data_IF_547126694473
#
_entry.id   IF_547126694473
#
_cell.length_a   1.000
_cell.length_b   1.000
_cell.length_c   1.000
_cell.angle_alpha   90.00
_cell.angle_beta   90.00
_cell.angle_gamma   90.00
#
_symmetry.space_group_name_H-M   'P 1'
#
loop_
_entity.id
_entity.type
_entity.pdbx_description
1 polymer ?
2 non-polymer ?
3 non-polymer ?
4 non-polymer ?
5 non-polymer ?
6 water ?
#
# COMPACT_ATOMS: atom_id res chain seq x y z
N UNK A 3 29.73 -0.70 11.98
CA UNK A 3 29.23 -1.35 10.77
C UNK A 3 28.08 -2.31 11.08
N UNK A 4 27.84 -2.54 12.37
CA UNK A 4 26.86 -3.53 12.83
C UNK A 4 25.98 -2.83 13.86
N UNK A 5 25.02 -2.03 13.38
CA UNK A 5 24.38 -0.97 14.15
C UNK A 5 23.37 -1.52 15.17
N UNK A 6 23.05 -0.68 16.16
CA UNK A 6 22.21 -1.03 17.28
C UNK A 6 21.03 -0.07 17.37
N UNK A 7 19.81 -0.62 17.43
CA UNK A 7 18.60 0.16 17.65
C UNK A 7 18.07 -0.15 19.03
N UNK A 8 17.59 0.88 19.73
CA UNK A 8 17.11 0.73 21.10
C UNK A 8 15.64 1.08 21.19
N UNK A 9 14.96 0.43 22.13
CA UNK A 9 13.64 0.85 22.58
C UNK A 9 13.80 1.54 23.94
N UNK A 10 13.12 2.66 24.11
CA UNK A 10 13.26 3.44 25.35
C UNK A 10 12.07 3.31 26.29
N UNK A 11 11.05 2.54 25.91
CA UNK A 11 9.99 2.12 26.83
C UNK A 11 10.37 0.84 27.57
N UNK A 12 11.13 -0.05 26.92
CA UNK A 12 11.45 -1.39 27.41
C UNK A 12 12.93 -1.63 27.64
N UNK A 13 13.80 -0.68 27.31
CA UNK A 13 15.26 -0.83 27.43
C UNK A 13 15.74 -2.10 26.71
N UNK A 14 15.14 -2.36 25.56
CA UNK A 14 15.43 -3.51 24.72
C UNK A 14 16.30 -3.06 23.56
N UNK A 15 17.29 -3.89 23.20
CA UNK A 15 18.26 -3.54 22.19
C UNK A 15 18.35 -4.66 21.17
N UNK A 16 18.31 -4.29 19.88
CA UNK A 16 18.46 -5.22 18.77
C UNK A 16 19.67 -4.80 17.94
N UNK A 17 20.22 -5.77 17.21
CA UNK A 17 21.37 -5.52 16.33
C UNK A 17 20.96 -5.72 14.88
N UNK A 18 21.39 -4.80 14.04
CA UNK A 18 20.95 -4.75 12.65
C UNK A 18 22.18 -4.95 11.75
N UNK A 19 22.36 -6.17 11.26
CA UNK A 19 23.28 -6.42 10.15
C UNK A 19 22.60 -6.43 8.80
N UNK A 20 21.27 -6.61 8.77
CA UNK A 20 20.54 -6.70 7.50
C UNK A 20 20.80 -5.50 6.60
N UNK A 21 21.03 -4.31 7.18
CA UNK A 21 21.30 -3.12 6.39
C UNK A 21 22.55 -3.24 5.53
N UNK A 22 23.42 -4.21 5.82
CA UNK A 22 24.61 -4.42 5.00
C UNK A 22 24.25 -4.95 3.61
N UNK A 23 23.17 -5.72 3.50
CA UNK A 23 22.74 -6.17 2.18
C UNK A 23 22.05 -5.08 1.39
N UNK A 24 21.80 -3.92 2.00
CA UNK A 24 21.06 -2.86 1.34
C UNK A 24 21.79 -2.36 0.11
N UNK A 25 21.03 -1.73 -0.77
CA UNK A 25 21.47 -1.44 -2.12
C UNK A 25 21.10 -0.03 -2.56
N UNK A 26 19.80 0.28 -2.53
CA UNK A 26 19.32 1.56 -3.01
C UNK A 26 19.69 2.68 -2.04
N UNK A 27 19.69 3.90 -2.55
CA UNK A 27 19.94 5.07 -1.74
C UNK A 27 18.64 5.59 -1.14
N UNK A 28 18.77 6.49 -0.16
CA UNK A 28 17.65 6.88 0.68
C UNK A 28 17.29 8.35 0.63
N UNK A 29 18.03 9.17 -0.11
CA UNK A 29 17.89 10.61 -0.06
C UNK A 29 18.76 11.28 0.99
N UNK A 30 19.03 10.60 2.10
CA UNK A 30 19.86 11.18 3.14
C UNK A 30 21.31 11.14 2.72
N UNK A 31 22.04 12.17 3.13
CA UNK A 31 23.49 12.20 2.99
C UNK A 31 24.11 12.27 4.38
N UNK A 32 25.43 12.40 4.42
CA UNK A 32 26.10 12.54 5.70
C UNK A 32 25.71 13.84 6.40
N UNK A 33 25.31 14.85 5.63
CA UNK A 33 25.08 16.19 6.15
C UNK A 33 23.62 16.65 6.08
N UNK A 34 22.69 15.76 5.73
CA UNK A 34 21.27 16.12 5.70
C UNK A 34 20.40 14.87 5.73
N UNK A 35 19.24 14.97 6.35
CA UNK A 35 18.33 13.85 6.50
C UNK A 35 17.00 14.20 5.86
N UNK A 36 16.56 13.39 4.91
CA UNK A 36 15.32 13.59 4.20
C UNK A 36 14.19 12.73 4.76
N UNK A 37 14.35 12.19 5.96
CA UNK A 37 13.47 11.20 6.51
C UNK A 37 11.98 11.53 6.55
N UNK A 38 11.63 12.76 6.16
CA UNK A 38 10.26 13.24 6.24
C UNK A 38 9.78 13.82 4.91
N UNK A 39 10.67 13.93 3.92
CA UNK A 39 10.21 14.13 2.57
C UNK A 39 9.29 12.97 2.18
N UNK A 40 8.17 13.32 1.53
CA UNK A 40 7.13 12.33 1.23
C UNK A 40 7.56 11.33 0.16
N UNK A 41 7.93 11.84 -1.02
CA UNK A 41 8.30 11.01 -2.16
C UNK A 41 9.67 11.48 -2.64
N UNK A 42 10.75 10.98 -2.04
CA UNK A 42 12.08 11.34 -2.53
C UNK A 42 12.22 10.87 -3.97
N UNK A 43 13.17 11.47 -4.70
CA UNK A 43 13.48 10.97 -6.03
C UNK A 43 13.99 9.53 -6.00
N UNK A 44 14.29 9.00 -4.81
CA UNK A 44 14.72 7.62 -4.65
C UNK A 44 13.55 6.65 -4.67
N UNK A 45 12.45 7.01 -3.99
CA UNK A 45 11.27 6.15 -3.88
C UNK A 45 10.42 6.12 -5.15
N UNK A 46 10.70 6.98 -6.13
CA UNK A 46 9.97 7.03 -7.38
C UNK A 46 10.76 6.30 -8.47
N UNK A 47 10.03 5.64 -9.38
CA UNK A 47 10.65 4.89 -10.48
C UNK A 47 10.82 5.71 -11.76
N UNK A 52 13.97 3.61 -16.40
CA UNK A 52 13.92 2.73 -17.57
C UNK A 52 15.26 2.00 -17.70
N UNK A 53 15.24 0.66 -17.63
CA UNK A 53 16.43 -0.15 -17.42
C UNK A 53 16.89 -0.87 -18.68
N UNK A 54 18.22 -1.01 -18.83
CA UNK A 54 18.85 -1.63 -19.99
C UNK A 54 19.42 -3.00 -19.65
N UNK A 55 20.04 -3.62 -20.65
CA UNK A 55 20.42 -5.03 -20.58
C UNK A 55 21.68 -5.24 -19.75
N UNK A 56 22.69 -4.40 -19.93
CA UNK A 56 23.88 -4.49 -19.08
C UNK A 56 23.52 -4.34 -17.62
N UNK A 57 22.58 -3.44 -17.31
CA UNK A 57 22.16 -3.26 -15.93
C UNK A 57 21.43 -4.48 -15.39
N UNK A 58 20.87 -5.33 -16.26
CA UNK A 58 19.89 -6.30 -15.82
C UNK A 58 20.48 -7.56 -15.23
N UNK A 59 21.65 -8.02 -15.67
CA UNK A 59 22.07 -9.31 -15.15
C UNK A 59 22.46 -9.28 -13.67
N UNK A 60 23.21 -8.27 -13.21
CA UNK A 60 23.48 -8.20 -11.75
C UNK A 60 22.23 -8.31 -10.90
N UNK A 61 21.18 -7.57 -11.26
CA UNK A 61 19.96 -7.60 -10.47
C UNK A 61 19.30 -8.97 -10.53
N UNK A 62 19.25 -9.56 -11.73
CA UNK A 62 18.77 -10.95 -11.82
C UNK A 62 19.65 -11.88 -11.01
N UNK A 63 20.97 -11.70 -11.10
CA UNK A 63 21.89 -12.53 -10.33
C UNK A 63 21.64 -12.41 -8.83
N UNK A 64 21.67 -11.18 -8.33
CA UNK A 64 21.54 -10.96 -6.89
C UNK A 64 20.24 -11.52 -6.35
N UNK A 65 19.14 -11.33 -7.07
CA UNK A 65 17.84 -11.85 -6.63
C UNK A 65 17.81 -13.37 -6.61
N UNK A 66 18.34 -14.01 -7.65
CA UNK A 66 18.32 -15.47 -7.67
C UNK A 66 19.21 -16.03 -6.58
N UNK A 67 20.27 -15.30 -6.22
CA UNK A 67 21.18 -15.80 -5.20
C UNK A 67 20.54 -15.78 -3.82
N UNK A 68 19.59 -14.87 -3.58
CA UNK A 68 18.87 -14.90 -2.31
C UNK A 68 17.68 -15.85 -2.37
N UNK A 69 17.04 -15.97 -3.53
CA UNK A 69 15.92 -16.90 -3.62
C UNK A 69 16.38 -18.34 -3.41
N UNK A 70 17.53 -18.72 -3.94
CA UNK A 70 18.01 -20.07 -3.66
C UNK A 70 18.64 -20.18 -2.28
N UNK A 71 19.18 -19.07 -1.76
CA UNK A 71 19.66 -19.07 -0.39
C UNK A 71 18.54 -19.32 0.61
N UNK A 72 17.30 -19.02 0.24
CA UNK A 72 16.17 -19.14 1.16
C UNK A 72 15.44 -20.48 1.07
N UNK A 73 15.76 -21.34 0.09
CA UNK A 73 15.20 -22.69 0.06
C UNK A 73 16.27 -23.72 0.39
N UNK A 74 17.36 -23.30 1.03
CA UNK A 74 18.45 -24.18 1.42
C UNK A 74 19.05 -24.90 0.22
N UNK A 75 19.32 -24.13 -0.84
CA UNK A 75 20.06 -24.61 -2.00
C UNK A 75 20.94 -23.50 -2.57
N UNK A 76 21.62 -22.78 -1.68
CA UNK A 76 22.54 -21.70 -2.02
C UNK A 76 23.74 -22.23 -2.78
N UNK A 77 23.74 -22.08 -4.11
CA UNK A 77 24.92 -22.34 -4.91
C UNK A 77 25.01 -23.71 -5.56
N UNK A 78 24.01 -24.56 -5.39
CA UNK A 78 24.06 -25.91 -5.94
C UNK A 78 23.94 -25.86 -7.46
N UNK A 79 23.71 -27.02 -8.07
CA UNK A 79 23.52 -27.08 -9.52
C UNK A 79 22.17 -26.50 -9.92
N UNK A 80 21.14 -26.67 -9.08
CA UNK A 80 19.86 -26.00 -9.33
C UNK A 80 20.05 -24.50 -9.40
N UNK A 81 20.81 -23.94 -8.45
CA UNK A 81 21.12 -22.51 -8.46
C UNK A 81 21.91 -22.13 -9.71
N UNK A 82 23.04 -22.79 -9.94
CA UNK A 82 23.91 -22.43 -11.05
C UNK A 82 23.20 -22.55 -12.39
N UNK A 83 22.47 -23.65 -12.62
CA UNK A 83 21.77 -23.82 -13.89
C UNK A 83 20.81 -22.67 -14.13
N UNK A 84 20.00 -22.33 -13.11
CA UNK A 84 19.06 -21.23 -13.23
C UNK A 84 19.78 -19.91 -13.47
N UNK A 85 20.99 -19.76 -12.91
CA UNK A 85 21.78 -18.57 -13.18
C UNK A 85 22.16 -18.49 -14.65
N UNK A 86 22.73 -19.58 -15.18
CA UNK A 86 23.04 -19.63 -16.59
C UNK A 86 21.78 -19.51 -17.45
N UNK A 87 20.67 -20.09 -16.99
CA UNK A 87 19.44 -20.09 -17.77
C UNK A 87 18.92 -18.68 -18.01
N UNK A 88 18.94 -17.83 -16.98
CA UNK A 88 18.46 -16.46 -17.13
C UNK A 88 19.52 -15.60 -17.78
N UNK A 89 20.79 -15.80 -17.43
CA UNK A 89 21.88 -15.19 -18.17
C UNK A 89 21.71 -15.44 -19.68
N UNK A 90 21.38 -16.67 -20.05
CA UNK A 90 21.13 -16.99 -21.46
C UNK A 90 19.93 -16.21 -21.99
N UNK A 91 18.77 -16.33 -21.35
CA UNK A 91 17.59 -15.59 -21.78
C UNK A 91 17.84 -14.09 -21.79
N UNK A 92 18.71 -13.60 -20.92
CA UNK A 92 19.05 -12.18 -20.91
C UNK A 92 19.92 -11.83 -22.11
N UNK A 93 20.76 -12.75 -22.59
CA UNK A 93 21.40 -12.53 -23.88
C UNK A 93 20.35 -12.49 -24.98
N UNK A 94 19.49 -13.50 -25.02
CA UNK A 94 18.59 -13.70 -26.15
C UNK A 94 17.62 -12.53 -26.31
N UNK A 95 16.85 -12.24 -25.26
CA UNK A 95 15.79 -11.24 -25.32
C UNK A 95 16.12 -9.98 -24.53
N UNK A 96 17.36 -9.84 -24.04
CA UNK A 96 17.78 -8.68 -23.25
C UNK A 96 17.07 -8.64 -21.90
N UNK A 97 15.92 -9.30 -21.79
CA UNK A 97 15.18 -9.40 -20.54
C UNK A 97 14.88 -10.88 -20.25
N UNK A 98 14.00 -11.18 -19.30
CA UNK A 98 13.77 -12.56 -18.89
C UNK A 98 12.44 -12.67 -18.14
N UNK A 99 12.12 -13.89 -17.74
CA UNK A 99 10.84 -14.22 -17.13
C UNK A 99 11.06 -14.96 -15.82
N UNK A 100 10.23 -14.64 -14.82
CA UNK A 100 10.29 -15.26 -13.50
C UNK A 100 9.50 -16.55 -13.41
N UNK A 101 10.09 -17.56 -12.77
CA UNK A 101 9.36 -18.76 -12.36
C UNK A 101 8.16 -18.39 -11.51
N UNK A 102 7.13 -19.24 -11.56
CA UNK A 102 6.02 -19.10 -10.62
C UNK A 102 6.52 -18.98 -9.17
N UNK A 103 7.53 -19.78 -8.83
CA UNK A 103 8.08 -19.77 -7.48
C UNK A 103 8.82 -18.47 -7.18
N UNK A 104 9.54 -17.94 -8.17
CA UNK A 104 10.25 -16.68 -7.97
C UNK A 104 9.30 -15.50 -7.86
N UNK A 105 8.11 -15.59 -8.46
CA UNK A 105 7.16 -14.49 -8.38
C UNK A 105 6.56 -14.38 -6.98
N UNK A 106 6.16 -15.52 -6.39
CA UNK A 106 5.58 -15.53 -5.04
C UNK A 106 6.61 -15.06 -4.01
N UNK A 107 7.86 -15.52 -4.16
CA UNK A 107 8.95 -15.08 -3.32
C UNK A 107 9.17 -13.58 -3.44
N UNK A 108 9.48 -13.10 -4.65
CA UNK A 108 9.75 -11.68 -4.84
C UNK A 108 8.62 -10.81 -4.33
N UNK A 109 7.38 -11.18 -4.68
CA UNK A 109 6.20 -10.45 -4.25
C UNK A 109 6.17 -10.31 -2.73
N UNK A 110 6.28 -11.43 -2.01
CA UNK A 110 6.15 -11.42 -0.56
C UNK A 110 7.24 -10.59 0.09
N UNK A 111 8.43 -10.58 -0.51
CA UNK A 111 9.54 -9.84 0.04
C UNK A 111 9.50 -8.36 -0.31
N UNK A 112 8.76 -7.97 -1.35
CA UNK A 112 8.55 -6.54 -1.54
C UNK A 112 7.71 -5.97 -0.40
N UNK A 113 6.72 -6.74 0.04
CA UNK A 113 5.97 -6.37 1.23
C UNK A 113 6.86 -6.42 2.46
N UNK A 114 7.57 -7.53 2.65
CA UNK A 114 8.42 -7.69 3.83
C UNK A 114 9.44 -6.56 3.94
N UNK A 115 9.94 -6.06 2.80
CA UNK A 115 10.92 -4.97 2.77
C UNK A 115 10.32 -3.57 2.76
N UNK A 116 9.00 -3.44 2.85
CA UNK A 116 8.32 -2.16 2.72
C UNK A 116 8.38 -1.46 4.09
N UNK A 117 9.29 -0.49 4.21
CA UNK A 117 9.66 0.06 5.51
C UNK A 117 8.58 0.97 6.06
N UNK A 118 7.69 1.46 5.21
CA UNK A 118 6.62 2.32 5.66
C UNK A 118 5.38 1.55 6.11
N UNK A 119 5.43 0.21 6.13
CA UNK A 119 4.25 -0.63 6.34
C UNK A 119 4.25 -1.21 7.76
N UNK A 120 3.29 -0.76 8.58
CA UNK A 120 3.17 -1.23 9.96
C UNK A 120 2.67 -2.67 10.08
N UNK A 121 1.95 -3.19 9.08
CA UNK A 121 1.35 -4.51 9.15
C UNK A 121 2.16 -5.66 8.60
N UNK A 122 3.46 -5.47 8.42
CA UNK A 122 4.26 -6.48 7.73
C UNK A 122 4.39 -7.78 8.49
N UNK A 123 3.82 -7.92 9.68
CA UNK A 123 3.91 -9.17 10.41
C UNK A 123 3.31 -10.32 9.60
N UNK A 124 2.50 -9.99 8.59
CA UNK A 124 1.69 -10.95 7.85
C UNK A 124 2.28 -11.23 6.47
N UNK A 125 3.52 -10.82 6.24
CA UNK A 125 4.07 -10.75 4.89
C UNK A 125 4.15 -12.12 4.24
N UNK A 126 4.41 -13.17 5.01
CA UNK A 126 4.49 -14.50 4.39
C UNK A 126 3.11 -15.04 4.03
N UNK A 127 2.09 -14.76 4.85
CA UNK A 127 0.71 -15.07 4.48
C UNK A 127 0.21 -14.11 3.41
N UNK A 128 0.66 -14.29 2.16
CA UNK A 128 0.26 -13.45 1.04
C UNK A 128 -0.12 -14.33 -0.14
N UNK A 129 -1.21 -13.97 -0.82
CA UNK A 129 -1.75 -14.74 -1.92
C UNK A 129 -1.36 -14.04 -3.21
N UNK A 130 -0.69 -14.77 -4.09
CA UNK A 130 -0.16 -14.18 -5.31
C UNK A 130 -1.00 -14.70 -6.48
N UNK A 131 -1.58 -13.77 -7.24
CA UNK A 131 -2.35 -14.07 -8.44
C UNK A 131 -1.49 -13.67 -9.62
N UNK A 132 -1.19 -14.62 -10.49
CA UNK A 132 -0.33 -14.35 -11.63
C UNK A 132 -1.22 -13.96 -12.78
N UNK A 133 -1.24 -12.66 -13.08
CA UNK A 133 -1.97 -12.13 -14.22
C UNK A 133 -1.06 -11.81 -15.38
N UNK A 134 0.14 -12.42 -15.40
CA UNK A 134 1.04 -12.17 -16.52
C UNK A 134 0.53 -12.73 -17.86
N UNK A 135 -0.51 -13.57 -17.88
CA UNK A 135 -1.09 -13.94 -19.18
C UNK A 135 -2.12 -12.93 -19.67
N UNK A 136 -2.27 -11.79 -18.99
CA UNK A 136 -3.33 -10.87 -19.36
C UNK A 136 -2.94 -10.08 -20.62
N UNK A 137 -3.96 -9.67 -21.39
CA UNK A 137 -3.73 -8.96 -22.66
C UNK A 137 -4.62 -7.74 -22.91
N UNK A 138 -5.82 -7.65 -22.34
CA UNK A 138 -6.78 -6.60 -22.63
C UNK A 138 -7.17 -5.88 -21.34
N UNK A 139 -7.80 -4.71 -21.49
CA UNK A 139 -8.40 -4.08 -20.33
C UNK A 139 -9.51 -4.95 -19.76
N UNK A 140 -10.22 -5.69 -20.60
CA UNK A 140 -11.25 -6.59 -20.09
C UNK A 140 -10.65 -7.73 -19.26
N UNK A 141 -9.58 -8.34 -19.76
CA UNK A 141 -8.84 -9.29 -18.94
C UNK A 141 -8.42 -8.73 -17.60
N UNK A 142 -7.96 -7.47 -17.58
CA UNK A 142 -7.57 -6.86 -16.30
C UNK A 142 -8.77 -6.73 -15.38
N UNK A 143 -9.91 -6.30 -15.93
CA UNK A 143 -11.09 -6.14 -15.11
C UNK A 143 -11.50 -7.46 -14.48
N UNK A 144 -11.23 -8.56 -15.17
CA UNK A 144 -11.68 -9.86 -14.69
C UNK A 144 -10.75 -10.37 -13.60
N UNK A 145 -9.46 -10.17 -13.77
CA UNK A 145 -8.51 -10.50 -12.71
C UNK A 145 -8.74 -9.63 -11.49
N UNK A 146 -9.03 -8.35 -11.68
CA UNK A 146 -9.17 -7.44 -10.56
C UNK A 146 -10.44 -7.78 -9.78
N UNK A 147 -11.51 -8.16 -10.49
CA UNK A 147 -12.74 -8.55 -9.84
C UNK A 147 -12.55 -9.82 -9.03
N UNK A 148 -11.89 -10.82 -9.63
CA UNK A 148 -11.61 -12.03 -8.86
C UNK A 148 -10.74 -11.72 -7.65
N UNK A 149 -9.90 -10.68 -7.72
CA UNK A 149 -9.09 -10.30 -6.55
C UNK A 149 -9.99 -9.72 -5.46
N UNK A 150 -10.73 -8.64 -5.78
CA UNK A 150 -11.73 -8.08 -4.86
C UNK A 150 -12.53 -9.19 -4.17
N UNK A 151 -13.12 -10.10 -4.96
CA UNK A 151 -13.92 -11.16 -4.34
C UNK A 151 -13.08 -11.96 -3.35
N UNK A 152 -11.92 -12.46 -3.80
CA UNK A 152 -11.10 -13.32 -2.95
C UNK A 152 -10.64 -12.57 -1.69
N UNK A 153 -10.01 -11.41 -1.84
CA UNK A 153 -9.46 -10.76 -0.66
C UNK A 153 -10.56 -10.37 0.31
N UNK A 154 -11.73 -10.00 -0.22
CA UNK A 154 -12.84 -9.58 0.64
C UNK A 154 -13.35 -10.74 1.49
N UNK A 155 -13.54 -11.92 0.87
CA UNK A 155 -13.86 -13.15 1.60
C UNK A 155 -14.89 -12.89 2.70
N UNK A 156 -15.95 -12.17 2.34
CA UNK A 156 -17.10 -11.96 3.19
C UNK A 156 -16.75 -11.13 4.42
N UNK A 157 -15.80 -10.19 4.26
CA UNK A 157 -15.29 -9.39 5.34
C UNK A 157 -14.23 -10.07 6.17
N UNK A 158 -14.11 -11.38 6.09
CA UNK A 158 -12.97 -12.10 6.64
C UNK A 158 -11.82 -11.87 5.67
N UNK A 159 -11.19 -10.69 5.77
CA UNK A 159 -10.29 -10.25 4.72
C UNK A 159 -9.06 -11.13 4.65
N UNK A 160 -8.48 -11.19 3.44
CA UNK A 160 -7.26 -11.92 3.14
C UNK A 160 -6.36 -11.06 2.27
N UNK A 161 -5.04 -11.19 2.48
CA UNK A 161 -4.09 -10.39 1.72
C UNK A 161 -3.89 -11.02 0.37
N UNK A 162 -3.80 -10.17 -0.66
CA UNK A 162 -3.56 -10.68 -2.00
C UNK A 162 -2.90 -9.61 -2.86
N UNK A 163 -2.29 -10.07 -3.95
CA UNK A 163 -1.67 -9.22 -4.95
C UNK A 163 -1.91 -9.86 -6.32
N UNK A 164 -2.18 -9.03 -7.32
CA UNK A 164 -2.32 -9.52 -8.69
C UNK A 164 -1.31 -8.83 -9.59
N UNK A 165 -0.53 -9.63 -10.32
CA UNK A 165 0.70 -9.19 -10.97
C UNK A 165 0.51 -9.25 -12.48
N UNK A 166 0.20 -8.11 -13.07
CA UNK A 166 0.04 -8.02 -14.52
C UNK A 166 1.41 -8.04 -15.18
N UNK A 167 1.47 -8.28 -16.49
CA UNK A 167 2.77 -8.53 -17.12
C UNK A 167 3.72 -7.35 -16.98
N UNK A 168 5.00 -7.70 -16.90
CA UNK A 168 6.03 -6.72 -16.64
C UNK A 168 6.19 -5.77 -17.82
N UNK A 169 6.54 -4.54 -17.47
CA UNK A 169 7.01 -3.56 -18.44
C UNK A 169 8.08 -4.20 -19.32
N UNK A 170 8.03 -3.89 -20.62
CA UNK A 170 8.99 -4.44 -21.54
C UNK A 170 9.69 -3.25 -22.19
N UNK A 171 9.30 -2.88 -23.41
CA UNK A 171 9.85 -1.70 -24.06
C UNK A 171 9.73 -0.46 -23.17
N UNK A 172 8.61 -0.31 -22.47
CA UNK A 172 8.34 0.87 -21.67
C UNK A 172 7.12 1.66 -22.09
N UNK A 173 6.71 1.57 -23.36
CA UNK A 173 5.46 2.16 -23.82
C UNK A 173 4.31 1.17 -23.89
N UNK A 174 4.61 -0.13 -24.00
CA UNK A 174 3.60 -1.18 -23.82
C UNK A 174 3.57 -1.50 -22.34
N UNK A 175 2.60 -0.91 -21.64
CA UNK A 175 2.61 -0.90 -20.18
C UNK A 175 1.23 -1.11 -19.64
N UNK A 176 1.11 -2.09 -18.74
CA UNK A 176 -0.13 -2.30 -18.00
C UNK A 176 -0.15 -1.39 -16.78
N UNK A 177 -1.21 -0.57 -16.68
CA UNK A 177 -1.41 0.25 -15.48
C UNK A 177 -2.87 0.26 -15.06
N UNK A 178 -3.11 0.09 -13.76
CA UNK A 178 -4.35 0.51 -13.12
C UNK A 178 -4.21 2.00 -12.81
N UNK A 179 -5.11 2.82 -13.37
CA UNK A 179 -5.02 4.26 -13.21
C UNK A 179 -5.62 4.75 -11.88
N UNK A 180 -6.36 3.90 -11.18
CA UNK A 180 -6.92 4.28 -9.88
C UNK A 180 -5.82 4.17 -8.82
N UNK A 181 -5.89 5.06 -7.81
CA UNK A 181 -4.94 4.95 -6.69
C UNK A 181 -5.22 3.69 -5.89
N UNK A 182 -6.47 3.50 -5.47
CA UNK A 182 -6.93 2.26 -4.87
C UNK A 182 -8.05 1.71 -5.73
N UNK A 183 -8.16 0.39 -5.79
CA UNK A 183 -9.23 -0.19 -6.59
C UNK A 183 -10.58 0.38 -6.17
N UNK A 184 -10.81 0.49 -4.87
CA UNK A 184 -12.07 1.00 -4.33
C UNK A 184 -11.77 2.35 -3.71
N UNK A 185 -12.39 3.40 -4.26
CA UNK A 185 -12.30 4.77 -3.76
C UNK A 185 -13.58 5.52 -4.12
N UNK A 186 -13.98 6.42 -3.23
CA UNK A 186 -15.15 7.24 -3.43
C UNK A 186 -14.83 8.44 -4.33
N UNK A 187 -15.82 8.88 -5.10
CA UNK A 187 -15.61 9.95 -6.06
C UNK A 187 -15.48 11.29 -5.36
N UNK A 188 -14.87 12.24 -6.05
CA UNK A 188 -14.67 13.57 -5.51
C UNK A 188 -15.18 14.62 -6.46
N UNK A 189 -16.14 15.42 -6.02
CA UNK A 189 -16.79 16.40 -6.89
C UNK A 189 -16.66 17.78 -6.30
N UNK A 190 -16.12 18.69 -7.09
CA UNK A 190 -16.20 20.12 -6.79
C UNK A 190 -17.64 20.60 -6.93
N UNK A 191 -17.98 21.64 -6.19
CA UNK A 191 -19.35 22.16 -6.15
C UNK A 191 -19.39 23.55 -6.78
N UNK A 192 -20.54 24.29 -6.74
CA UNK A 192 -20.52 25.67 -7.23
C UNK A 192 -19.65 26.60 -6.39
N UNK A 193 -19.85 26.57 -5.09
CA UNK A 193 -19.11 27.44 -4.19
C UNK A 193 -17.66 27.04 -4.03
N UNK A 194 -17.19 26.05 -4.79
CA UNK A 194 -15.82 25.60 -4.72
C UNK A 194 -15.60 24.43 -3.78
N UNK A 195 -16.38 24.36 -2.70
CA UNK A 195 -16.30 23.25 -1.76
C UNK A 195 -16.46 21.93 -2.49
N UNK A 196 -16.19 20.83 -1.78
CA UNK A 196 -16.02 19.53 -2.41
C UNK A 196 -16.96 18.50 -1.79
N UNK A 197 -17.84 17.93 -2.61
CA UNK A 197 -18.62 16.76 -2.25
C UNK A 197 -17.81 15.50 -2.54
N UNK A 198 -18.01 14.48 -1.71
CA UNK A 198 -17.36 13.21 -1.92
C UNK A 198 -15.99 13.17 -1.26
N UNK A 199 -14.96 12.95 -2.06
CA UNK A 199 -13.59 12.81 -1.53
C UNK A 199 -12.69 13.80 -2.26
N UNK A 200 -12.31 14.90 -1.61
CA UNK A 200 -11.44 15.88 -2.28
C UNK A 200 -10.18 15.29 -2.88
N UNK A 201 -9.67 14.18 -2.32
CA UNK A 201 -8.42 13.63 -2.81
C UNK A 201 -8.50 13.25 -4.29
N UNK A 202 -9.65 12.77 -4.73
CA UNK A 202 -9.79 12.11 -6.02
C UNK A 202 -10.44 12.99 -7.06
N UNK A 203 -10.66 14.28 -6.76
CA UNK A 203 -11.41 15.14 -7.68
C UNK A 203 -10.73 15.20 -9.03
N UNK A 204 -9.39 15.19 -9.04
CA UNK A 204 -8.69 15.08 -10.32
C UNK A 204 -9.10 13.81 -11.05
N UNK A 205 -9.02 12.66 -10.38
CA UNK A 205 -9.30 11.39 -11.05
C UNK A 205 -10.76 11.29 -11.49
N UNK A 206 -11.68 11.69 -10.61
CA UNK A 206 -13.10 11.72 -10.98
C UNK A 206 -13.30 12.46 -12.29
N UNK A 207 -12.55 13.55 -12.52
CA UNK A 207 -12.68 14.32 -13.75
C UNK A 207 -12.22 13.52 -14.96
N UNK A 208 -11.03 12.91 -14.88
CA UNK A 208 -10.54 12.10 -15.99
C UNK A 208 -11.48 10.92 -16.23
N UNK A 209 -12.10 10.40 -15.18
CA UNK A 209 -13.10 9.35 -15.35
C UNK A 209 -14.29 9.85 -16.16
N UNK A 210 -14.82 11.02 -15.82
CA UNK A 210 -15.96 11.55 -16.55
C UNK A 210 -15.53 12.05 -17.93
N UNK A 211 -14.28 12.52 -18.05
CA UNK A 211 -13.68 12.79 -19.35
C UNK A 211 -13.83 11.58 -20.27
N UNK A 212 -13.26 10.44 -19.86
CA UNK A 212 -13.34 9.19 -20.62
C UNK A 212 -14.75 8.63 -20.72
N UNK A 213 -15.70 9.16 -19.95
CA UNK A 213 -17.09 8.82 -20.20
C UNK A 213 -17.94 8.44 -19.00
N UNK A 214 -17.41 8.58 -17.78
CA UNK A 214 -18.18 8.18 -16.60
C UNK A 214 -19.43 9.04 -16.48
N UNK A 215 -20.48 8.41 -15.98
CA UNK A 215 -21.74 9.09 -15.70
C UNK A 215 -21.90 9.06 -14.19
N UNK A 216 -21.51 10.15 -13.53
CA UNK A 216 -21.40 10.14 -12.08
C UNK A 216 -22.76 10.28 -11.42
N UNK A 217 -23.02 9.54 -10.31
CA UNK A 217 -24.22 9.74 -9.50
C UNK A 217 -24.02 10.84 -8.47
N UNK A 218 -23.38 11.94 -8.90
CA UNK A 218 -22.83 13.04 -8.11
C UNK A 218 -23.30 13.09 -6.66
N UNK A 219 -22.86 12.12 -5.85
CA UNK A 219 -23.13 12.10 -4.43
C UNK A 219 -21.83 12.05 -3.63
N UNK A 220 -21.91 11.58 -2.38
CA UNK A 220 -20.71 11.41 -1.57
C UNK A 220 -19.98 10.14 -1.92
N UNK A 221 -20.44 9.05 -1.31
CA UNK A 221 -19.72 7.77 -1.31
C UNK A 221 -20.10 6.97 -2.56
N UNK A 222 -19.82 7.61 -3.70
CA UNK A 222 -19.92 6.96 -5.01
C UNK A 222 -18.64 6.18 -5.27
N UNK A 223 -18.74 4.86 -5.33
CA UNK A 223 -17.61 4.01 -5.67
C UNK A 223 -17.18 4.33 -7.11
N UNK A 224 -15.91 4.68 -7.28
CA UNK A 224 -15.42 5.02 -8.61
C UNK A 224 -15.37 3.79 -9.50
N UNK A 225 -15.38 3.99 -10.82
CA UNK A 225 -15.13 2.89 -11.75
C UNK A 225 -13.63 2.66 -11.91
N UNK A 226 -13.30 1.50 -12.45
CA UNK A 226 -11.92 1.18 -12.75
C UNK A 226 -11.52 1.76 -14.11
N UNK A 227 -10.31 2.34 -14.17
CA UNK A 227 -9.67 2.77 -15.40
C UNK A 227 -8.45 1.88 -15.62
N UNK A 228 -8.49 1.04 -16.66
CA UNK A 228 -7.50 -0.01 -16.86
C UNK A 228 -6.79 0.20 -18.20
N UNK A 229 -5.46 0.34 -18.14
CA UNK A 229 -4.60 0.48 -19.30
C UNK A 229 -3.89 -0.85 -19.56
N UNK A 230 -3.98 -1.35 -20.79
CA UNK A 230 -3.43 -2.65 -21.13
C UNK A 230 -2.43 -2.51 -22.27
N UNK A 231 -1.25 -3.07 -22.10
CA UNK A 231 -0.21 -3.13 -23.11
C UNK A 231 -0.06 -1.79 -23.84
N UNK A 232 -0.07 -0.71 -23.05
CA UNK A 232 0.12 0.61 -23.58
C UNK A 232 -1.11 1.28 -24.17
N UNK A 233 -2.19 0.54 -24.36
CA UNK A 233 -3.37 1.11 -25.00
C UNK A 233 -4.09 2.08 -24.06
N UNK A 234 -4.95 2.90 -24.65
CA UNK A 234 -5.70 3.87 -23.87
C UNK A 234 -6.64 3.16 -22.91
N UNK A 235 -6.74 3.65 -21.67
CA UNK A 235 -7.50 2.93 -20.64
C UNK A 235 -8.99 2.97 -20.89
N UNK A 236 -9.69 2.07 -20.21
CA UNK A 236 -11.10 1.80 -20.46
C UNK A 236 -11.82 1.67 -19.13
N UNK A 237 -13.08 2.08 -19.11
CA UNK A 237 -13.83 2.18 -17.86
C UNK A 237 -14.59 0.90 -17.59
N UNK A 238 -14.47 0.38 -16.37
CA UNK A 238 -15.24 -0.78 -15.92
C UNK A 238 -15.68 -0.53 -14.48
N UNK A 239 -16.92 -0.88 -14.18
CA UNK A 239 -17.46 -0.72 -12.83
C UNK A 239 -17.49 -2.09 -12.15
N UNK A 240 -16.81 -2.19 -11.01
CA UNK A 240 -16.86 -3.39 -10.17
C UNK A 240 -18.33 -3.68 -9.88
N UNK A 241 -18.78 -4.93 -9.92
CA UNK A 241 -20.13 -5.21 -9.49
C UNK A 241 -20.35 -4.71 -8.08
N UNK A 242 -21.42 -3.98 -7.83
CA UNK A 242 -21.68 -3.49 -6.47
C UNK A 242 -21.70 -4.60 -5.44
N UNK A 243 -22.18 -5.80 -5.81
CA UNK A 243 -22.21 -6.91 -4.86
C UNK A 243 -20.81 -7.28 -4.36
N UNK A 244 -19.74 -6.82 -5.00
CA UNK A 244 -18.39 -7.19 -4.61
C UNK A 244 -17.71 -6.10 -3.81
N UNK A 245 -18.35 -4.94 -3.70
CA UNK A 245 -17.86 -3.80 -2.95
C UNK A 245 -18.54 -3.84 -1.61
N UNK A 246 -17.85 -4.45 -0.65
CA UNK A 246 -18.34 -4.50 0.73
C UNK A 246 -18.03 -3.17 1.43
N UNK A 247 -19.07 -2.56 1.97
CA UNK A 247 -19.02 -1.27 2.65
C UNK A 247 -19.52 -1.42 4.09
N UNK A 248 -18.96 -0.62 4.99
CA UNK A 248 -19.32 -0.66 6.40
C UNK A 248 -19.94 0.66 6.85
N UNK A 249 -21.23 0.67 7.20
CA UNK A 249 -21.84 1.89 7.75
C UNK A 249 -21.30 2.18 9.14
N UNK A 250 -20.99 3.45 9.39
CA UNK A 250 -20.24 3.86 10.58
C UNK A 250 -21.24 4.34 11.63
N UNK A 251 -21.45 3.52 12.66
CA UNK A 251 -22.21 3.93 13.82
C UNK A 251 -21.29 4.03 15.03
N UNK A 252 -21.81 4.61 16.10
CA UNK A 252 -21.11 4.70 17.36
C UNK A 252 -21.84 3.90 18.42
N UNK A 253 -21.11 3.29 19.38
CA UNK A 253 -21.78 2.55 20.46
C UNK A 253 -22.33 3.42 21.57
N UNK A 254 -22.50 4.73 21.33
CA UNK A 254 -23.23 5.59 22.25
C UNK A 254 -24.19 6.47 21.46
N UNK A 255 -23.62 7.49 20.82
CA UNK A 255 -24.35 8.55 20.15
C UNK A 255 -25.25 8.06 19.01
N UNK A 256 -26.56 8.02 19.25
CA UNK A 256 -27.52 7.62 18.22
C UNK A 256 -27.56 8.60 17.05
N UNK A 257 -27.01 9.80 17.19
CA UNK A 257 -26.90 10.68 16.02
C UNK A 257 -25.75 10.32 15.12
N UNK A 258 -24.89 9.39 15.55
CA UNK A 258 -23.79 8.96 14.71
C UNK A 258 -24.27 8.25 13.46
N UNK A 259 -25.42 7.58 13.53
CA UNK A 259 -26.03 7.06 12.32
C UNK A 259 -26.44 8.20 11.39
N UNK A 260 -27.03 9.24 11.96
CA UNK A 260 -27.46 10.38 11.15
C UNK A 260 -26.28 11.13 10.56
N UNK A 261 -25.09 10.98 11.14
CA UNK A 261 -23.87 11.46 10.49
C UNK A 261 -23.75 10.88 9.09
N UNK A 262 -24.10 9.61 8.92
CA UNK A 262 -24.32 9.05 7.60
C UNK A 262 -23.08 8.57 6.88
N UNK A 263 -22.04 8.21 7.60
CA UNK A 263 -20.80 7.85 6.94
C UNK A 263 -20.69 6.34 6.73
N UNK A 264 -19.79 5.96 5.83
CA UNK A 264 -19.51 4.57 5.53
C UNK A 264 -18.15 4.50 4.88
N UNK A 265 -17.54 3.32 4.93
CA UNK A 265 -16.26 3.13 4.26
C UNK A 265 -16.22 1.72 3.68
N UNK A 266 -15.38 1.55 2.67
CA UNK A 266 -15.17 0.24 2.08
C UNK A 266 -14.27 -0.62 2.96
N UNK A 267 -14.57 -1.91 3.02
CA UNK A 267 -13.78 -2.81 3.83
C UNK A 267 -12.35 -2.97 3.35
N UNK A 268 -12.14 -2.96 2.02
CA UNK A 268 -10.90 -3.44 1.42
C UNK A 268 -10.01 -2.27 1.03
N UNK A 269 -8.83 -2.12 1.65
CA UNK A 269 -7.83 -1.19 1.12
C UNK A 269 -6.94 -1.93 0.14
N UNK A 270 -6.87 -1.42 -1.07
CA UNK A 270 -6.22 -2.12 -2.17
C UNK A 270 -5.45 -1.08 -2.96
N UNK A 271 -4.14 -1.03 -2.74
CA UNK A 271 -3.32 -0.03 -3.38
C UNK A 271 -2.91 -0.54 -4.75
N UNK A 272 -3.22 0.23 -5.79
CA UNK A 272 -3.09 -0.25 -7.16
C UNK A 272 -2.08 0.49 -8.02
N UNK A 273 -1.54 1.63 -7.57
CA UNK A 273 -0.89 2.57 -8.48
C UNK A 273 0.61 2.49 -8.42
N UNK A 274 1.16 1.44 -7.81
CA UNK A 274 2.59 1.37 -7.56
C UNK A 274 3.23 0.22 -8.31
N UNK A 275 4.55 0.17 -8.17
CA UNK A 275 5.43 -0.60 -9.04
C UNK A 275 6.18 -1.63 -8.22
N UNK A 276 6.01 -2.90 -8.59
CA UNK A 276 6.68 -4.03 -7.94
C UNK A 276 7.96 -4.36 -8.70
N UNK A 277 9.09 -4.28 -8.02
CA UNK A 277 10.42 -4.55 -8.58
C UNK A 277 10.90 -5.91 -8.08
N UNK A 278 11.20 -6.81 -9.02
CA UNK A 278 11.70 -8.14 -8.68
C UNK A 278 12.83 -8.47 -9.65
N UNK A 279 14.02 -8.72 -9.12
CA UNK A 279 15.19 -9.10 -9.89
C UNK A 279 15.46 -8.20 -11.08
N UNK A 280 15.14 -6.93 -10.95
CA UNK A 280 15.41 -5.98 -12.01
C UNK A 280 14.29 -5.85 -13.02
N UNK A 281 13.17 -6.51 -12.78
CA UNK A 281 12.03 -6.46 -13.69
C UNK A 281 10.94 -5.60 -13.04
N UNK A 282 10.23 -4.85 -13.86
CA UNK A 282 9.31 -3.83 -13.40
C UNK A 282 7.88 -4.21 -13.75
N UNK A 283 7.07 -4.43 -12.73
CA UNK A 283 5.63 -4.68 -12.89
C UNK A 283 4.90 -3.38 -12.57
N UNK A 284 4.43 -2.70 -13.63
CA UNK A 284 3.83 -1.38 -13.51
C UNK A 284 2.41 -1.42 -12.92
N UNK A 285 1.73 -2.56 -13.05
CA UNK A 285 0.40 -2.78 -12.47
C UNK A 285 0.51 -4.01 -11.57
N UNK A 286 0.11 -3.86 -10.31
CA UNK A 286 0.29 -4.93 -9.34
C UNK A 286 -0.56 -4.76 -8.09
N UNK A 287 -1.87 -4.46 -8.24
CA UNK A 287 -2.68 -4.05 -7.08
C UNK A 287 -2.60 -5.07 -5.95
N UNK A 288 -2.41 -4.57 -4.73
CA UNK A 288 -2.32 -5.41 -3.54
C UNK A 288 -3.28 -4.91 -2.46
N UNK A 289 -3.78 -5.83 -1.65
CA UNK A 289 -4.78 -5.47 -0.64
C UNK A 289 -4.47 -6.15 0.68
N UNK A 290 -4.98 -5.56 1.76
CA UNK A 290 -5.00 -6.24 3.03
C UNK A 290 -6.28 -5.93 3.76
N UNK A 291 -6.18 -5.53 5.03
CA UNK A 291 -7.28 -5.00 5.81
C UNK A 291 -6.84 -3.67 6.42
N UNK A 292 -7.80 -2.88 6.90
CA UNK A 292 -7.47 -1.53 7.38
C UNK A 292 -7.00 -1.52 8.83
N UNK A 293 -6.07 -0.61 9.13
CA UNK A 293 -5.89 -0.14 10.50
C UNK A 293 -6.90 1.00 10.72
N UNK A 294 -7.51 1.03 11.91
CA UNK A 294 -8.64 1.93 12.09
C UNK A 294 -8.29 3.38 11.81
N UNK A 295 -7.04 3.77 12.12
CA UNK A 295 -6.64 5.19 12.01
C UNK A 295 -6.65 5.67 10.57
N UNK A 296 -6.31 4.77 9.62
CA UNK A 296 -6.30 5.15 8.22
C UNK A 296 -7.63 5.77 7.78
N UNK A 297 -8.73 5.37 8.41
CA UNK A 297 -10.05 5.87 8.01
C UNK A 297 -10.52 6.94 9.00
N UNK A 298 -10.52 6.57 10.28
CA UNK A 298 -11.03 7.47 11.30
C UNK A 298 -10.24 8.74 11.46
N UNK A 299 -8.91 8.65 11.40
CA UNK A 299 -8.02 9.79 11.57
C UNK A 299 -7.76 10.53 10.27
N UNK A 300 -7.18 9.85 9.28
CA UNK A 300 -6.72 10.51 8.07
C UNK A 300 -7.86 10.78 7.08
N UNK A 301 -8.52 9.71 6.58
CA UNK A 301 -9.62 9.84 5.63
C UNK A 301 -10.69 10.80 6.12
N UNK A 302 -11.23 10.54 7.30
CA UNK A 302 -12.35 11.34 7.80
C UNK A 302 -11.91 12.71 8.32
N UNK A 303 -10.68 12.89 8.80
CA UNK A 303 -10.35 14.12 9.52
C UNK A 303 -9.18 14.93 8.96
N UNK A 304 -8.43 14.44 7.98
CA UNK A 304 -7.49 15.33 7.29
C UNK A 304 -8.24 16.57 6.83
N UNK A 305 -7.61 17.73 7.00
CA UNK A 305 -8.26 18.97 6.59
C UNK A 305 -8.69 18.92 5.12
N UNK A 306 -7.81 18.39 4.26
CA UNK A 306 -8.06 18.35 2.82
C UNK A 306 -8.60 16.99 2.38
N UNK A 307 -9.22 16.24 3.30
CA UNK A 307 -9.93 15.01 2.94
C UNK A 307 -11.40 15.23 3.30
N UNK A 308 -11.98 14.42 4.19
CA UNK A 308 -13.41 14.51 4.43
C UNK A 308 -13.79 15.56 5.46
N UNK A 309 -12.87 15.88 6.37
CA UNK A 309 -12.95 17.06 7.22
C UNK A 309 -14.27 17.11 7.99
N UNK A 310 -14.45 16.13 8.86
CA UNK A 310 -15.69 15.96 9.61
C UNK A 310 -15.57 16.38 11.06
N UNK A 311 -14.37 16.74 11.54
CA UNK A 311 -14.24 17.23 12.92
C UNK A 311 -15.13 18.44 13.16
N UNK A 312 -15.31 19.27 12.14
CA UNK A 312 -16.33 20.32 12.17
C UNK A 312 -17.68 19.78 12.66
N UNK A 313 -18.23 18.82 11.91
CA UNK A 313 -19.61 18.39 12.12
C UNK A 313 -19.75 17.51 13.36
N UNK A 314 -18.78 16.64 13.60
CA UNK A 314 -18.85 15.76 14.76
C UNK A 314 -18.82 16.57 16.04
N UNK A 315 -17.88 17.52 16.15
CA UNK A 315 -17.78 18.33 17.37
C UNK A 315 -19.10 19.03 17.65
N UNK A 316 -19.77 19.50 16.59
CA UNK A 316 -21.06 20.15 16.77
C UNK A 316 -22.01 19.25 17.56
N UNK A 317 -22.32 18.07 17.00
CA UNK A 317 -23.29 17.17 17.61
C UNK A 317 -22.91 16.79 19.03
N UNK A 318 -21.62 16.71 19.32
CA UNK A 318 -21.18 16.43 20.68
C UNK A 318 -21.42 17.61 21.62
N UNK A 319 -21.78 18.78 21.09
CA UNK A 319 -21.86 20.03 21.87
C UNK A 319 -20.50 20.33 22.51
N UNK A 320 -19.62 21.01 21.79
CA UNK A 320 -18.21 21.08 22.17
C UNK A 320 -17.73 22.52 22.23
N UNK A 321 -16.85 22.78 23.19
CA UNK A 321 -16.23 24.09 23.35
C UNK A 321 -15.39 24.40 22.12
N UNK A 322 -16.03 24.80 21.03
CA UNK A 322 -15.32 25.02 19.78
C UNK A 322 -14.82 26.46 19.62
N UNK A 323 -15.01 27.31 20.63
CA UNK A 323 -14.42 28.63 20.57
C UNK A 323 -12.90 28.51 20.72
N UNK A 324 -12.46 28.11 21.90
CA UNK A 324 -11.04 28.03 22.20
C UNK A 324 -10.37 26.91 21.40
N UNK A 325 -9.14 27.16 20.97
CA UNK A 325 -8.33 26.09 20.36
C UNK A 325 -7.96 25.03 21.40
N UNK A 326 -7.64 25.48 22.62
CA UNK A 326 -7.05 24.70 23.70
C UNK A 326 -8.08 23.98 24.56
N UNK A 327 -9.38 24.08 24.24
CA UNK A 327 -10.34 23.12 24.76
C UNK A 327 -10.07 21.68 24.29
N UNK A 328 -9.21 21.49 23.28
CA UNK A 328 -8.90 20.17 22.70
C UNK A 328 -10.17 19.46 22.18
N UNK A 329 -11.03 20.23 21.51
CA UNK A 329 -12.26 19.64 20.99
C UNK A 329 -11.96 18.79 19.76
N UNK A 330 -10.99 19.19 18.94
CA UNK A 330 -10.58 18.35 17.82
C UNK A 330 -10.10 16.99 18.32
N UNK A 331 -9.24 16.97 19.33
CA UNK A 331 -8.78 15.71 19.90
C UNK A 331 -9.96 14.91 20.43
N UNK A 332 -10.90 15.58 21.08
CA UNK A 332 -12.03 14.86 21.67
C UNK A 332 -12.83 14.13 20.60
N UNK A 333 -13.23 14.85 19.54
CA UNK A 333 -14.03 14.26 18.48
C UNK A 333 -13.25 13.27 17.61
N UNK A 334 -11.93 13.26 17.69
CA UNK A 334 -11.16 12.29 16.92
C UNK A 334 -11.12 10.94 17.60
N UNK A 335 -10.99 10.90 18.93
CA UNK A 335 -11.07 9.61 19.62
C UNK A 335 -12.44 8.98 19.46
N UNK A 336 -13.52 9.79 19.54
CA UNK A 336 -14.86 9.25 19.33
C UNK A 336 -15.02 8.71 17.91
N UNK A 337 -14.54 9.47 16.93
CA UNK A 337 -14.64 9.06 15.53
C UNK A 337 -13.93 7.73 15.31
N UNK A 338 -12.82 7.51 16.00
CA UNK A 338 -12.10 6.27 15.77
C UNK A 338 -12.66 5.08 16.56
N UNK A 339 -13.34 5.32 17.69
CA UNK A 339 -14.05 4.25 18.40
C UNK A 339 -15.21 3.74 17.55
N UNK A 340 -15.82 4.64 16.79
CA UNK A 340 -16.97 4.31 15.94
C UNK A 340 -16.57 3.52 14.70
N UNK A 341 -15.46 3.88 14.04
CA UNK A 341 -15.02 3.13 12.87
C UNK A 341 -14.72 1.69 13.27
N UNK A 342 -13.87 1.52 14.27
CA UNK A 342 -13.56 0.20 14.81
C UNK A 342 -14.84 -0.56 15.16
N UNK A 343 -15.66 0.02 16.05
CA UNK A 343 -16.92 -0.62 16.46
C UNK A 343 -17.74 -1.06 15.24
N UNK A 344 -18.03 -0.13 14.33
CA UNK A 344 -18.85 -0.43 13.16
C UNK A 344 -18.28 -1.60 12.35
N UNK A 345 -16.97 -1.57 12.11
CA UNK A 345 -16.32 -2.63 11.34
C UNK A 345 -16.41 -3.96 12.07
N UNK A 346 -16.25 -3.97 13.39
CA UNK A 346 -16.23 -5.24 14.11
C UNK A 346 -17.62 -5.82 14.28
N UNK A 347 -18.66 -4.99 14.33
CA UNK A 347 -20.01 -5.51 14.51
C UNK A 347 -20.54 -6.13 13.23
N UNK A 348 -19.82 -5.95 12.12
CA UNK A 348 -20.14 -6.51 10.82
C UNK A 348 -19.19 -7.64 10.44
N UNK A 349 -18.29 -8.03 11.35
CA UNK A 349 -17.35 -9.12 11.12
C UNK A 349 -16.46 -8.85 9.92
N UNK A 350 -16.20 -7.57 9.68
CA UNK A 350 -15.22 -7.14 8.68
C UNK A 350 -13.89 -6.87 9.35
N UNK A 351 -12.83 -7.49 8.83
CA UNK A 351 -11.53 -7.43 9.46
C UNK A 351 -11.03 -5.99 9.56
N UNK A 352 -10.72 -5.56 10.79
CA UNK A 352 -10.07 -4.29 11.04
C UNK A 352 -9.17 -4.46 12.26
N UNK A 353 -8.13 -3.65 12.34
CA UNK A 353 -7.16 -3.71 13.43
C UNK A 353 -7.04 -2.31 14.04
N UNK A 354 -7.06 -2.24 15.37
CA UNK A 354 -6.90 -0.96 16.03
C UNK A 354 -5.41 -0.58 16.02
N UNK A 355 -5.11 0.69 16.27
CA UNK A 355 -3.72 1.13 16.11
C UNK A 355 -2.79 0.65 17.23
N UNK A 356 -3.34 0.25 18.38
CA UNK A 356 -2.57 -0.36 19.45
C UNK A 356 -2.18 -1.80 19.14
N UNK A 357 -3.19 -2.62 18.83
CA UNK A 357 -2.90 -3.98 18.40
C UNK A 357 -1.85 -4.01 17.31
N UNK A 358 -1.99 -3.15 16.29
CA UNK A 358 -1.13 -3.27 15.13
C UNK A 358 0.30 -2.85 15.45
N UNK A 359 0.44 -1.79 16.26
CA UNK A 359 1.79 -1.35 16.61
C UNK A 359 2.46 -2.36 17.53
N UNK A 360 1.69 -3.07 18.37
CA UNK A 360 2.34 -4.05 19.22
C UNK A 360 2.88 -5.19 18.40
N UNK A 361 2.08 -5.65 17.42
CA UNK A 361 2.52 -6.72 16.53
C UNK A 361 3.76 -6.31 15.74
N UNK A 362 3.79 -5.07 15.25
CA UNK A 362 4.96 -4.64 14.51
C UNK A 362 6.22 -4.70 15.35
N UNK A 363 6.10 -4.57 16.66
CA UNK A 363 7.27 -4.72 17.51
C UNK A 363 7.64 -6.19 17.65
N UNK A 364 6.65 -7.02 18.00
CA UNK A 364 6.82 -8.47 17.94
C UNK A 364 7.35 -8.92 16.59
N UNK A 365 6.89 -8.27 15.50
CA UNK A 365 7.45 -8.56 14.18
C UNK A 365 8.91 -8.15 14.11
N UNK A 366 9.20 -6.92 14.54
CA UNK A 366 10.57 -6.42 14.50
C UNK A 366 11.50 -7.38 15.22
N UNK A 367 11.03 -7.99 16.31
CA UNK A 367 11.84 -8.95 17.05
C UNK A 367 12.29 -10.09 16.13
N UNK A 368 11.33 -10.71 15.45
CA UNK A 368 11.64 -11.86 14.60
C UNK A 368 12.49 -11.48 13.40
N UNK A 369 12.24 -10.31 12.80
CA UNK A 369 13.07 -9.86 11.69
C UNK A 369 14.51 -9.65 12.11
N UNK A 370 14.74 -9.16 13.33
CA UNK A 370 16.12 -8.99 13.78
C UNK A 370 16.74 -10.31 14.19
N UNK A 371 15.93 -11.24 14.71
CA UNK A 371 16.46 -12.52 15.14
C UNK A 371 16.75 -13.43 13.95
N UNK A 372 15.73 -13.74 13.15
CA UNK A 372 15.86 -14.70 12.06
C UNK A 372 16.15 -14.04 10.71
N UNK A 373 16.57 -12.77 10.70
CA UNK A 373 16.90 -12.12 9.43
C UNK A 373 17.96 -11.03 9.58
N UNK A 374 18.27 -10.66 10.81
CA UNK A 374 19.33 -9.70 11.08
C UNK A 374 18.94 -8.23 10.99
N UNK A 375 17.66 -7.92 11.03
CA UNK A 375 17.22 -6.53 10.98
C UNK A 375 15.83 -6.42 10.40
N UNK A 376 15.37 -5.16 10.28
CA UNK A 376 14.07 -4.86 9.72
C UNK A 376 13.99 -3.39 9.35
N UNK A 377 14.01 -3.04 8.07
CA UNK A 377 13.90 -1.63 7.67
C UNK A 377 12.59 -1.06 8.14
N UNK A 378 12.62 0.14 8.72
CA UNK A 378 11.39 0.68 9.27
C UNK A 378 11.45 2.21 9.25
N UNK A 379 10.35 2.83 8.83
CA UNK A 379 10.28 4.27 8.67
C UNK A 379 9.41 4.82 9.80
N UNK A 380 10.06 5.39 10.82
CA UNK A 380 9.35 5.87 11.99
C UNK A 380 8.27 6.89 11.61
N UNK A 381 8.59 7.81 10.71
CA UNK A 381 7.66 8.86 10.30
C UNK A 381 6.33 8.28 9.89
N UNK A 382 6.35 7.07 9.30
CA UNK A 382 5.20 6.39 8.72
C UNK A 382 4.68 5.23 9.58
N UNK A 383 5.54 4.59 10.36
CA UNK A 383 5.09 3.53 11.27
C UNK A 383 4.26 4.09 12.44
N UNK A 384 4.66 5.23 13.02
CA UNK A 384 3.90 5.75 14.18
C UNK A 384 2.48 6.10 13.75
N UNK A 385 1.45 5.58 14.40
CA UNK A 385 0.08 5.94 14.02
C UNK A 385 -0.14 7.43 14.20
N UNK A 386 -1.05 8.04 13.41
CA UNK A 386 -1.18 9.51 13.41
C UNK A 386 -2.13 10.08 14.46
N UNK A 387 -2.40 9.30 15.50
CA UNK A 387 -3.00 9.80 16.73
C UNK A 387 -2.41 9.01 17.87
N UNK A 388 -2.42 9.62 19.07
CA UNK A 388 -1.97 8.92 20.27
C UNK A 388 -0.59 8.28 20.07
N UNK A 389 0.26 8.95 19.31
CA UNK A 389 1.58 8.44 18.99
C UNK A 389 2.32 7.82 20.16
N UNK A 390 2.53 8.57 21.24
CA UNK A 390 3.45 8.06 22.26
C UNK A 390 2.81 7.05 23.19
N UNK A 391 1.49 6.84 23.12
CA UNK A 391 0.90 5.75 23.89
C UNK A 391 0.97 4.43 23.14
N UNK A 392 1.39 4.46 21.85
CA UNK A 392 1.66 3.19 21.20
C UNK A 392 3.14 2.85 21.32
N UNK A 393 3.52 1.56 21.27
CA UNK A 393 4.90 1.20 21.60
C UNK A 393 5.92 1.53 20.52
N UNK A 394 5.49 1.83 19.31
CA UNK A 394 6.46 2.12 18.25
C UNK A 394 7.02 3.52 18.37
N UNK A 395 6.32 4.41 19.09
CA UNK A 395 6.85 5.75 19.31
C UNK A 395 8.23 5.71 19.94
N UNK A 396 8.49 4.70 20.78
CA UNK A 396 9.68 4.60 21.60
C UNK A 396 10.72 3.64 21.05
N UNK A 397 10.44 3.04 19.90
CA UNK A 397 11.36 2.12 19.26
C UNK A 397 12.13 2.89 18.19
N UNK A 398 13.45 2.84 18.29
CA UNK A 398 14.31 3.35 17.23
C UNK A 398 14.29 2.41 16.05
N UNK A 399 14.10 2.95 14.85
CA UNK A 399 14.10 2.13 13.65
C UNK A 399 15.09 2.69 12.66
N UNK A 400 16.01 1.83 12.19
CA UNK A 400 16.85 2.10 11.03
C UNK A 400 16.05 1.91 9.75
N UNK A 401 15.98 2.94 8.92
CA UNK A 401 15.39 2.86 7.59
C UNK A 401 16.49 2.60 6.56
N UNK A 402 16.21 1.72 5.61
CA UNK A 402 17.08 1.47 4.49
C UNK A 402 16.28 0.67 3.47
N UNK A 403 16.79 0.65 2.25
CA UNK A 403 16.00 0.21 1.12
C UNK A 403 16.62 -1.05 0.54
N UNK A 404 15.95 -2.17 0.78
CA UNK A 404 16.33 -3.44 0.19
C UNK A 404 15.47 -3.70 -1.04
N UNK A 405 15.64 -4.87 -1.62
CA UNK A 405 14.92 -5.28 -2.81
C UNK A 405 14.80 -6.79 -2.76
N UNK A 406 13.72 -7.37 -3.30
CA UNK A 406 12.56 -6.79 -4.01
C UNK A 406 11.75 -5.73 -3.23
N UNK A 407 11.07 -4.81 -3.94
CA UNK A 407 10.50 -3.65 -3.28
C UNK A 407 9.28 -3.14 -4.04
N UNK A 408 8.52 -2.27 -3.37
CA UNK A 408 7.46 -1.50 -4.00
C UNK A 408 7.92 -0.05 -4.16
N UNK A 409 7.76 0.49 -5.36
CA UNK A 409 8.19 1.84 -5.67
C UNK A 409 7.02 2.64 -6.20
N UNK A 410 6.99 3.92 -5.82
CA UNK A 410 6.09 4.87 -6.44
C UNK A 410 6.45 5.05 -7.91
N UNK A 411 5.49 5.53 -8.67
CA UNK A 411 5.69 5.76 -10.09
C UNK A 411 4.79 6.92 -10.49
N UNK A 412 5.14 7.66 -11.54
CA UNK A 412 4.30 8.80 -11.95
C UNK A 412 2.94 8.35 -12.44
N UNK A 413 1.95 9.23 -12.29
CA UNK A 413 0.60 8.93 -12.71
C UNK A 413 0.53 8.81 -14.23
N UNK A 414 -0.29 7.91 -14.76
CA UNK A 414 -0.23 7.62 -16.20
C UNK A 414 -0.58 8.81 -17.07
N UNK A 415 -1.62 9.57 -16.73
CA UNK A 415 -2.09 10.62 -17.63
C UNK A 415 -1.05 11.71 -17.83
N UNK A 416 -0.04 11.78 -16.97
CA UNK A 416 1.08 12.68 -17.23
C UNK A 416 2.01 12.10 -18.28
N UNK A 417 2.30 10.81 -18.17
CA UNK A 417 3.32 10.16 -18.99
C UNK A 417 2.76 9.54 -20.27
N UNK A 418 1.56 8.97 -20.19
CA UNK A 418 0.95 8.24 -21.29
C UNK A 418 0.91 9.06 -22.57
N UNK A 419 1.64 8.62 -23.60
CA UNK A 419 1.52 9.23 -24.92
C UNK A 419 0.15 8.85 -25.45
N UNK A 420 -0.79 9.79 -25.39
CA UNK A 420 -2.21 9.48 -25.61
C UNK A 420 -2.51 9.19 -27.07
N UNK A 421 -3.57 8.40 -27.27
CA UNK A 421 -4.18 8.02 -28.57
C UNK A 421 -3.25 7.74 -29.76
X LIG B 1 1.96 1.25 3.91
X LIG B 1 -1.09 -0.91 7.00
X LIG B 1 -0.89 -4.81 4.04
X LIG B 1 2.65 -2.88 1.41
X LIG B 1 1.08 1.07 4.96
X LIG B 1 0.64 2.06 5.94
X LIG B 1 -0.21 1.46 6.78
X LIG B 1 -0.33 0.06 6.39
X LIG B 1 -0.94 2.10 7.98
X LIG B 1 1.03 3.55 5.98
X LIG B 1 0.47 4.27 4.76
X LIG B 1 -0.55 5.31 5.15
X LIG B 1 -1.09 5.21 6.28
X LIG B 1 -0.81 6.24 4.34
X LIG B 1 -1.30 -2.17 6.48
X LIG B 1 -2.11 -3.23 7.06
X LIG B 1 -2.04 -4.29 6.26
X LIG B 1 -1.20 -3.97 5.12
X LIG B 1 -2.92 -3.18 8.39
X LIG B 1 -2.76 -5.62 6.53
X LIG B 1 -2.22 -6.78 6.15
X LIG B 1 0.01 -4.60 3.02
X LIG B 1 0.19 -5.43 1.85
X LIG B 1 1.17 -4.89 1.10
X LIG B 1 1.66 -3.73 1.80
X LIG B 1 -0.70 -6.68 1.62
X LIG B 1 1.82 -5.33 -0.24
X LIG B 1 1.71 -6.59 -0.69
X LIG B 1 2.71 -1.56 1.83
X LIG B 1 3.46 -0.52 1.17
X LIG B 1 3.26 0.61 1.86
X LIG B 1 2.38 0.32 2.97
X LIG B 1 4.30 -0.72 -0.10
X LIG B 1 3.80 2.04 1.56
X LIG B 1 5.31 2.22 1.55
X LIG B 1 5.60 3.58 0.94
X LIG B 1 6.77 3.79 0.54
X LIG B 1 4.67 4.44 0.85
X LIG B 1 0.48 -0.14 5.28
X LIG B 1 -0.74 -2.67 5.30
X LIG B 1 0.93 -3.59 2.95
X LIG B 1 2.06 -1.03 2.92
X LIG B 1 1.02 -2.07 4.33
X LIG C 1 2.58 8.38 7.75
X LIG C 1 1.58 7.64 7.17
X LIG C 1 1.26 6.41 7.65
X LIG C 1 0.89 8.13 6.11
X LIG C 1 1.19 9.34 5.61
X LIG C 1 0.55 9.78 4.62
X LIG C 1 2.23 10.08 6.18
X LIG C 1 2.93 9.59 7.27
X LIG C 1 2.57 11.30 5.71
X LIG C 1 3.94 10.33 7.87
X LIG C 1 3.92 11.82 6.02
X LIG C 1 4.21 11.71 7.50
X LIG C 1 4.03 13.27 5.55
X LIG C 1 2.98 13.95 6.23
X LIG C 1 5.37 13.91 5.90
X LIG C 1 5.34 15.44 5.81
X LIG C 1 6.39 13.48 4.99
X LIG D 1 18.07 10.44 7.40
X LIG E 1 -1.05 6.21 0.92
X LIG E 1 -2.22 8.32 0.54
X LIG E 1 -0.43 2.51 1.11
X LIG E 1 -0.08 7.34 0.66
X LIG E 1 -3.06 9.60 0.53
X LIG E 1 1.11 1.09 -0.01
X LIG E 1 2.13 3.25 -1.37
X LIG E 1 -3.76 -1.11 4.51
X LIG E 1 -3.59 -2.16 3.61
X LIG E 1 -2.90 -1.97 2.43
X LIG E 1 -2.34 -0.71 2.19
X LIG E 1 -2.54 0.31 3.11
X LIG E 1 -2.74 -3.13 1.47
X LIG E 1 -1.93 1.66 2.83
X LIG E 1 0.60 2.33 0.21
X LIG E 1 1.12 3.42 -0.48
X LIG E 1 0.60 4.69 -0.26
X LIG E 1 -0.45 4.86 0.65
X LIG E 1 -0.95 3.78 1.33
X LIG E 1 -2.47 10.52 -0.53
X LIG E 1 -1.08 10.88 -0.04
X LIG E 1 -0.21 9.63 0.03
X LIG E 1 -0.62 11.67 -1.04
X LIG E 1 -3.24 0.11 4.25
X LIG E 1 -4.47 -1.32 5.64
X LIG E 1 -0.81 8.59 0.88
X LIG E 1 -0.95 1.45 1.80
#
# INVERSE_FOLDING_TARGET
CPRFLKVKNWETDVVLTDTLHLKSTLETGCTEHICMGSIMLPSQHTRKPEDVATKDQLFPLAKEFLDQYYSSIKRFGSKAHMDRLEEVNKEIESTSTYQLKDTELIYGAKHAWRNASRCVGRIQWSKLQVFDARDCTTAHGMFNYICNHVKYATNKGNLRSAITIFPQRTDGKHDFRVWNSQLIRYAGYKQPDGSTLGDPANVQFTEICIQQGWKAPRGRFDVLPLLLQANGNDPELFQIPPELVLEVPIRHPKFDWFKDLGLKWYGLPAVSNMLLEIGGLEFSACPFSGWYMGTEIGVRDYCDNSRYNILEEVAKKMDLDMRKTSSLWKDQALVEINIAVLYSFQSDKVTIVDHHSATESFIKHMENEYRCRGGCPADWVWIVPPMSGSITPVFHQEMLNYRLTPSFEYQPDPWNTHVWKG
HEM CHA CHB CHC CHD C1A C2A C3A C4A CMA CAA CBA CGA O1A O2A C1B C2B C3B C4B CMB CAB CBB C1C C2C C3C C4C CMC CAC CBC C1D C2D C3D C4D CMD CAD CBD CGD O1D O2D NA NB NC ND FE
H4B N1 C2 N2 N3 C4 O4 C4A C8A N5 N8 C6 C7 C9 O9 C10 C11 O10
ZN ZN
A1COK C17 C22 C11 C18 C23 F12 F13 C02 C03 C04 C05 C06 C07 C08 C12 C13 C14 C15 C16 C24 C25 C26 F27 N01 N02 N21 O09
#
